data_IF_003468860964
#
_entry.id   IF_003468860964
#
_cell.length_a   1.000
_cell.length_b   1.000
_cell.length_c   1.000
_cell.angle_alpha   90.00
_cell.angle_beta   90.00
_cell.angle_gamma   90.00
#
_symmetry.space_group_name_H-M   'P 1'
#
loop_
_entity.id
_entity.type
_entity.pdbx_description
1 polymer ?
#
# COMPACT_ATOMS: atom_id res chain seq x y z
N UNK A 1 35.71 4.36 20.64
CA UNK A 1 34.88 3.87 19.48
C UNK A 1 35.00 4.82 18.54
N UNK A 2 35.38 4.48 17.36
CA UNK A 2 35.54 5.61 16.23
C UNK A 2 34.17 5.05 15.28
N UNK A 3 33.78 6.37 15.55
CA UNK A 3 32.53 6.17 14.27
C UNK A 3 32.49 6.85 13.03
N UNK A 4 32.30 5.86 11.59
CA UNK A 4 32.83 6.14 9.91
C UNK A 4 31.18 6.29 9.60
N UNK A 5 31.31 7.59 9.08
CA UNK A 5 30.26 8.03 8.07
C UNK A 5 30.86 8.19 6.87
N UNK A 6 30.61 7.85 5.47
CA UNK A 6 30.81 8.40 3.99
C UNK A 6 29.75 8.53 3.69
N UNK A 7 29.88 9.23 2.52
CA UNK A 7 28.93 9.76 1.58
C UNK A 7 29.81 9.88 -0.11
N UNK A 8 29.31 8.86 -1.03
CA UNK A 8 30.01 8.95 -2.29
C UNK A 8 29.48 10.04 -2.87
N UNK A 9 30.20 11.07 -3.24
CA UNK A 9 30.38 12.26 -4.06
C UNK A 9 30.49 11.83 -5.81
N UNK A 10 29.84 12.70 -6.37
CA UNK A 10 29.76 12.86 -7.56
C UNK A 10 31.15 12.52 -8.34
N UNK A 11 32.26 12.32 -8.22
CA UNK A 11 33.93 12.28 -8.30
C UNK A 11 34.54 10.95 -7.68
N UNK A 12 34.47 10.15 -6.79
CA UNK A 12 34.80 9.01 -6.26
C UNK A 12 35.45 9.60 -4.70
N UNK A 13 35.10 10.82 -4.50
CA UNK A 13 36.09 10.87 -3.38
C UNK A 13 35.35 10.89 -2.03
N UNK A 14 36.21 9.85 -1.73
CA UNK A 14 35.68 9.91 0.23
C UNK A 14 35.72 10.99 0.83
N UNK A 15 35.06 11.94 1.94
CA UNK A 15 35.39 12.90 2.79
C UNK A 15 34.80 12.33 4.18
N UNK A 16 35.13 12.45 5.24
CA UNK A 16 34.86 12.20 6.64
C UNK A 16 34.06 13.24 7.24
N UNK A 17 32.96 12.67 7.57
CA UNK A 17 32.35 13.82 8.72
C UNK A 17 32.71 14.36 9.93
N UNK A 18 33.04 12.94 10.83
CA UNK A 18 33.59 13.36 11.69
C UNK A 18 35.21 12.08 11.91
N UNK A 19 36.07 12.25 12.82
CA UNK A 19 37.36 11.49 13.16
C UNK A 19 37.16 11.85 14.45
N UNK A 20 37.10 10.78 15.30
CA UNK A 20 37.72 10.58 16.53
C UNK A 20 38.90 9.87 17.25
N UNK A 21 40.18 10.91 17.07
CA UNK A 21 41.32 9.79 17.38
C UNK A 21 41.92 9.99 19.05
N UNK A 22 41.84 9.24 19.55
CA UNK A 22 41.97 8.74 21.00
C UNK A 22 43.59 9.09 20.86
N UNK A 23 43.82 10.05 22.61
CA UNK A 23 44.90 10.20 23.02
C UNK A 23 45.43 11.99 22.40
N UNK A 24 44.82 12.55 22.77
CA UNK A 24 45.66 14.13 23.11
C UNK A 24 46.11 14.73 21.91
N UNK A 25 45.78 14.03 20.47
CA UNK A 25 46.09 14.45 18.97
C UNK A 25 45.65 15.91 19.03
N UNK A 26 46.62 17.34 18.76
CA UNK A 26 45.76 18.31 18.34
C UNK A 26 45.39 17.76 16.70
N UNK A 27 44.90 19.67 16.98
CA UNK A 27 43.97 19.77 15.53
C UNK A 27 45.18 19.54 13.86
N UNK A 28 45.72 19.98 14.17
CA UNK A 28 46.78 20.00 13.02
C UNK A 28 47.54 18.43 12.70
N UNK A 29 47.55 17.64 13.36
CA UNK A 29 47.86 16.16 13.66
C UNK A 29 46.30 15.55 13.01
N UNK A 30 45.16 15.61 13.61
CA UNK A 30 44.12 15.44 12.99
C UNK A 30 43.00 15.76 11.80
N UNK A 31 44.16 17.23 11.12
CA UNK A 31 43.81 17.50 9.50
C UNK A 31 44.79 16.36 8.93
N UNK A 32 45.83 16.16 9.13
CA UNK A 32 46.83 15.29 8.36
C UNK A 32 46.27 14.24 8.59
N UNK A 33 45.59 14.00 9.46
CA UNK A 33 45.23 11.84 9.61
C UNK A 33 43.97 11.74 8.59
N UNK A 34 43.52 13.14 8.87
CA UNK A 34 41.91 12.47 7.67
C UNK A 34 42.51 13.29 6.22
N UNK A 35 43.17 13.81 5.86
CA UNK A 35 43.62 13.93 4.59
C UNK A 35 44.18 12.91 3.98
N UNK A 36 45.61 12.48 4.70
CA UNK A 36 45.84 10.83 4.13
C UNK A 36 44.82 9.89 3.88
N UNK A 37 44.14 9.69 5.22
CA UNK A 37 43.22 8.34 5.12
C UNK A 37 42.18 9.13 3.73
N UNK A 38 41.66 10.51 3.50
CA UNK A 38 40.38 10.22 2.52
C UNK A 38 41.02 10.05 1.09
N UNK A 39 42.85 10.53 0.89
CA UNK A 39 43.82 10.47 -0.37
C UNK A 39 43.64 8.74 -0.17
N UNK A 40 43.80 8.50 0.77
CA UNK A 40 44.50 6.82 0.53
C UNK A 40 42.93 5.81 0.34
N UNK A 41 41.87 6.20 0.95
CA UNK A 41 40.50 5.81 0.73
C UNK A 41 40.12 5.74 -0.93
N UNK A 42 40.49 7.30 -1.52
CA UNK A 42 40.06 7.34 -2.82
C UNK A 42 41.13 7.03 -3.64
N UNK A 43 42.61 6.15 -3.44
CA UNK A 43 43.18 5.82 -4.61
C UNK A 43 43.29 4.30 -4.28
N UNK A 44 42.69 3.98 -2.93
CA UNK A 44 42.47 2.35 -2.82
C UNK A 44 40.71 2.05 -2.20
N UNK A 45 39.87 2.59 -3.21
CA UNK A 45 38.29 2.19 -3.42
C UNK A 45 38.02 0.79 -3.48
N UNK A 46 38.96 0.10 -4.05
CA UNK A 46 38.46 -1.47 -4.22
C UNK A 46 38.84 -2.37 -3.37
N UNK A 47 39.30 -1.31 -2.01
CA UNK A 47 39.80 -2.45 -0.79
C UNK A 47 38.49 -2.79 -0.06
N UNK A 48 37.33 -1.59 -0.51
CA UNK A 48 35.94 -1.89 0.47
C UNK A 48 34.90 -2.59 -0.28
N UNK A 49 35.05 -3.76 -0.60
CA UNK A 49 34.26 -5.02 -1.15
C UNK A 49 33.08 -5.29 0.09
N UNK A 50 32.44 -4.41 0.57
CA UNK A 50 31.18 -4.35 1.27
C UNK A 50 30.07 -3.97 0.82
N UNK A 51 29.14 -4.98 0.46
CA UNK A 51 27.70 -5.24 -0.10
C UNK A 51 26.88 -5.10 1.25
N UNK A 52 26.22 -3.98 1.30
CA UNK A 52 25.26 -3.55 2.48
C UNK A 52 23.61 -4.58 2.33
N UNK A 53 23.38 -4.27 0.88
CA UNK A 53 22.03 -4.87 0.13
C UNK A 53 22.11 -5.78 -0.95
N UNK A 54 21.56 -6.55 -1.52
CA UNK A 54 21.44 -6.80 -2.89
C UNK A 54 20.23 -6.76 -3.06
N UNK A 55 19.78 -5.90 -4.83
CA UNK A 55 17.81 -5.80 -4.75
C UNK A 55 18.24 -6.58 -6.12
N UNK A 56 16.93 -7.20 -6.26
CA UNK A 56 16.78 -7.60 -7.89
C UNK A 56 15.93 -6.48 -8.29
N UNK A 57 16.24 -6.33 -9.58
CA UNK A 57 15.11 -5.09 -10.02
C UNK A 57 14.28 -5.59 -11.15
N UNK A 58 13.32 -5.18 -11.39
CA UNK A 58 12.37 -5.66 -12.13
C UNK A 58 12.92 -6.20 -13.88
N UNK A 59 12.81 -6.85 -14.57
CA UNK A 59 13.53 -6.86 -15.88
C UNK A 59 12.46 -7.02 -16.58
N UNK A 60 11.02 -6.79 -16.37
CA UNK A 60 9.99 -7.08 -17.71
C UNK A 60 8.90 -8.24 -17.47
N UNK A 61 9.53 -9.09 -16.86
CA UNK A 61 8.55 -10.33 -16.56
C UNK A 61 7.12 -10.00 -15.97
N UNK A 62 6.06 -9.76 -17.12
CA UNK A 62 4.34 -9.86 -16.92
C UNK A 62 4.12 -10.95 -16.35
N UNK A 63 3.32 -11.32 -15.01
CA UNK A 63 2.56 -12.38 -14.49
C UNK A 63 3.18 -13.26 -13.56
N UNK A 64 4.22 -12.71 -12.83
CA UNK A 64 4.76 -13.32 -11.30
C UNK A 64 3.51 -12.50 -10.19
N UNK A 65 3.54 -13.22 -8.97
CA UNK A 65 2.91 -12.91 -8.10
C UNK A 65 4.01 -11.61 -7.68
N UNK A 66 3.23 -10.53 -7.16
CA UNK A 66 4.20 -9.76 -6.51
C UNK A 66 5.32 -8.77 -7.23
N UNK A 67 4.85 -8.78 -8.61
CA UNK A 67 5.80 -8.07 -9.51
C UNK A 67 6.20 -6.83 -9.59
N UNK A 68 4.80 -6.45 -8.81
CA UNK A 68 3.93 -4.87 -8.64
C UNK A 68 5.08 -4.00 -7.38
N UNK A 69 5.88 -5.03 -6.81
CA UNK A 69 6.67 -4.88 -5.64
C UNK A 69 7.79 -4.83 -5.75
N UNK A 70 8.30 -5.26 -7.47
CA UNK A 70 9.91 -5.55 -7.70
C UNK A 70 10.12 -3.48 -7.75
N UNK A 71 11.59 -2.99 -7.71
CA UNK A 71 11.86 -1.96 -8.27
C UNK A 71 12.47 -1.88 -9.31
N UNK A 72 12.00 -0.88 -10.15
CA UNK A 72 12.37 -0.65 -11.52
C UNK A 72 13.66 0.30 -11.80
N UNK A 73 13.59 0.75 -10.53
CA UNK A 73 14.93 1.98 -10.37
C UNK A 73 15.24 1.93 -8.43
N UNK A 74 16.04 2.17 -7.93
CA UNK A 74 16.60 2.35 -6.87
C UNK A 74 17.54 3.05 -6.14
N UNK A 75 17.81 3.28 -5.48
CA UNK A 75 18.67 4.33 -4.37
C UNK A 75 18.52 3.81 -3.02
N UNK A 76 19.53 4.52 -2.27
CA UNK A 76 19.40 4.52 -1.35
C UNK A 76 19.51 5.89 -0.42
N UNK A 77 18.85 5.87 1.10
CA UNK A 77 19.06 7.01 1.83
C UNK A 77 19.26 6.44 3.69
N UNK A 78 20.10 7.52 4.07
CA UNK A 78 20.09 7.32 5.42
C UNK A 78 19.46 8.30 6.28
N UNK A 79 18.81 8.04 7.56
CA UNK A 79 18.90 9.16 8.46
C UNK A 79 19.21 8.95 9.51
N UNK A 80 19.86 10.16 9.96
CA UNK A 80 20.54 10.32 11.44
C UNK A 80 19.10 9.79 12.60
N UNK A 81 19.93 9.39 13.72
CA UNK A 81 18.49 10.03 14.92
C UNK A 81 19.38 10.00 16.01
N UNK A 82 19.54 9.88 16.89
CA UNK A 82 19.92 10.03 18.48
C UNK A 82 21.32 9.17 18.66
N UNK A 83 20.90 8.43 18.16
CA UNK A 83 22.18 7.06 18.05
C UNK A 83 22.45 6.39 17.04
N UNK A 84 23.60 6.05 16.79
CA UNK A 84 23.87 5.56 15.12
C UNK A 84 23.05 3.99 15.28
N UNK A 85 23.22 3.61 16.37
CA UNK A 85 21.63 2.14 16.57
C UNK A 85 20.85 2.37 16.14
N UNK A 86 20.15 3.55 16.48
CA UNK A 86 18.74 4.05 15.82
C UNK A 86 18.68 4.81 14.79
N UNK A 87 19.88 4.77 14.23
CA UNK A 87 19.59 5.28 12.64
C UNK A 87 19.16 4.70 11.46
N UNK A 88 18.59 5.51 10.74
CA UNK A 88 18.20 4.25 9.66
C UNK A 88 18.54 3.99 8.34
N UNK A 89 19.17 3.20 7.80
CA UNK A 89 19.31 3.05 6.37
C UNK A 89 18.70 2.18 5.57
N UNK A 90 18.08 2.63 4.33
CA UNK A 90 16.87 2.32 3.66
C UNK A 90 17.74 1.99 2.62
N UNK A 91 16.94 1.56 1.81
CA UNK A 91 16.84 0.99 0.03
C UNK A 91 15.68 1.86 -0.20
N UNK A 92 15.56 2.30 -1.08
CA UNK A 92 14.74 3.23 -1.52
C UNK A 92 14.40 3.14 -2.96
N UNK A 93 13.17 2.45 -3.80
CA UNK A 93 12.82 2.13 -5.41
C UNK A 93 11.61 2.66 -5.65
N UNK A 94 11.33 3.00 -7.13
CA UNK A 94 10.37 3.04 -7.31
C UNK A 94 9.73 2.04 -8.13
N UNK A 95 8.44 1.71 -8.60
CA UNK A 95 7.75 0.31 -8.76
C UNK A 95 7.15 0.52 -9.75
N UNK A 96 7.11 -0.31 -10.37
CA UNK A 96 5.84 0.19 -12.04
C UNK A 96 6.67 0.82 -13.34
N UNK A 97 7.85 0.62 -13.26
CA UNK A 97 8.53 1.36 -14.39
C UNK A 97 8.11 3.40 -13.83
N UNK A 98 8.17 3.86 -12.98
CA UNK A 98 8.29 5.03 -12.25
C UNK A 98 9.40 5.56 -12.33
N UNK A 99 10.17 6.27 -12.49
CA UNK A 99 10.97 7.26 -13.02
C UNK A 99 11.61 8.45 -11.17
N UNK A 100 12.60 8.03 -10.97
CA UNK A 100 13.31 9.12 -9.72
C UNK A 100 13.58 9.91 -10.06
N UNK A 101 13.53 10.69 -11.49
CA UNK A 101 13.93 11.77 -11.62
C UNK A 101 13.17 13.26 -10.55
N UNK A 102 14.59 13.64 -9.99
CA UNK A 102 14.36 14.84 -9.61
C UNK A 102 13.60 14.76 -8.01
N UNK A 103 13.40 13.38 -7.76
CA UNK A 103 13.19 13.18 -6.05
C UNK A 103 14.43 12.85 -5.24
N UNK A 104 14.05 14.01 -4.37
CA UNK A 104 15.08 13.52 -3.16
C UNK A 104 15.65 12.39 -2.32
N UNK A 105 16.76 12.06 -2.04
CA UNK A 105 17.39 10.60 -1.60
C UNK A 105 17.14 11.02 0.09
N UNK A 106 15.70 10.55 0.31
CA UNK A 106 15.49 10.73 1.42
C UNK A 106 14.64 9.36 2.41
N UNK A 107 14.40 9.27 3.37
CA UNK A 107 13.87 8.02 4.58
C UNK A 107 13.54 9.12 5.73
N UNK A 108 12.56 8.71 5.96
CA UNK A 108 11.71 9.35 7.24
C UNK A 108 12.09 8.90 8.12
N UNK A 109 12.22 9.48 9.42
CA UNK A 109 12.85 9.37 10.74
C UNK A 109 11.65 8.24 11.44
N UNK A 110 10.60 8.73 10.71
CA UNK A 110 9.29 7.54 11.36
C UNK A 110 9.39 6.42 9.97
N UNK A 111 9.96 5.63 9.66
CA UNK A 111 10.13 5.08 8.92
C UNK A 111 10.16 3.76 9.60
N UNK A 112 10.64 3.18 10.56
CA UNK A 112 11.33 2.39 11.37
C UNK A 112 10.70 2.68 13.28
N UNK A 113 10.04 1.89 13.65
CA UNK A 113 9.25 2.03 15.10
C UNK A 113 10.46 1.22 15.79
N UNK A 114 10.46 2.27 16.81
CA UNK A 114 11.45 1.86 17.81
C UNK A 114 11.41 0.57 18.40
N UNK A 115 10.48 -0.37 18.30
CA UNK A 115 10.36 -1.44 18.97
C UNK A 115 10.85 -2.76 18.00
N UNK A 116 11.15 -2.54 16.70
CA UNK A 116 11.69 -3.53 15.56
C UNK A 116 13.02 -2.74 14.95
N UNK A 117 13.45 -3.90 14.77
CA UNK A 117 14.80 -4.25 13.39
C UNK A 117 14.62 -3.63 12.39
N UNK A 118 13.33 -3.74 12.11
CA UNK A 118 13.31 -3.63 10.34
C UNK A 118 11.93 -3.03 9.74
N UNK A 119 11.55 -2.54 9.43
CA UNK A 119 10.45 -1.63 8.15
C UNK A 119 10.50 -2.05 6.61
N UNK A 120 9.09 -2.56 6.41
CA UNK A 120 8.81 -2.14 4.67
C UNK A 120 7.85 -1.10 4.69
N UNK A 121 7.90 -0.02 4.00
CA UNK A 121 6.93 0.91 3.87
C UNK A 121 6.66 1.02 2.41
N UNK A 122 5.40 1.16 2.11
CA UNK A 122 4.47 1.01 0.68
C UNK A 122 3.59 2.37 0.67
N UNK A 123 4.26 3.43 -0.40
CA UNK A 123 3.57 4.82 -0.44
C UNK A 123 2.35 4.32 -1.04
N UNK A 124 1.53 5.04 -0.64
CA UNK A 124 -0.23 5.06 -0.41
C UNK A 124 -0.83 4.44 -2.51
N UNK A 125 0.44 5.29 -2.98
CA UNK A 125 0.13 5.46 -4.40
C UNK A 125 0.19 4.02 -5.12
N UNK A 126 0.80 3.06 -4.67
CA UNK A 126 1.26 1.41 -4.63
C UNK A 126 -0.09 1.06 -4.91
N UNK A 127 -0.54 0.72 -3.34
CA UNK A 127 -1.62 0.54 -2.72
C UNK A 127 -3.03 0.78 -3.35
N UNK A 128 -3.47 2.22 -3.87
CA UNK A 128 -3.86 2.51 -4.19
C UNK A 128 -4.36 2.07 -5.98
N UNK A 129 -3.30 1.39 -6.42
CA UNK A 129 -3.09 1.07 -7.85
C UNK A 129 -3.69 0.24 -7.51
N UNK A 130 -3.26 -0.72 -6.86
CA UNK A 130 -3.76 -2.59 -6.64
C UNK A 130 -5.49 -2.00 -6.31
N UNK A 131 -5.82 -1.28 -5.64
CA UNK A 131 -6.91 -1.32 -4.97
C UNK A 131 -7.79 -1.18 -6.54
N UNK A 132 -6.98 -0.09 -7.39
CA UNK A 132 -8.31 0.44 -8.82
C UNK A 132 -7.70 -0.67 -9.83
N UNK A 133 -6.77 -1.16 -9.93
CA UNK A 133 -7.02 -2.60 -11.27
C UNK A 133 -7.78 -3.73 -10.69
N UNK A 134 -8.18 -3.68 -9.48
CA UNK A 134 -8.32 -5.72 -9.19
C UNK A 134 -9.64 -5.20 -8.03
N UNK A 135 -9.18 -4.51 -7.40
CA UNK A 135 -10.63 -4.39 -6.18
C UNK A 135 -11.63 -3.62 -6.44
N UNK A 136 -11.43 -2.76 -7.12
CA UNK A 136 -13.11 -1.86 -7.65
C UNK A 136 -13.23 -2.40 -8.97
N UNK A 137 -12.84 -2.98 -9.98
CA UNK A 137 -13.90 -4.30 -11.06
C UNK A 137 -14.50 -5.40 -10.42
N UNK A 138 -13.60 -5.07 -9.47
CA UNK A 138 -14.36 -6.91 -8.92
C UNK A 138 -16.12 -6.47 -7.87
N UNK A 139 -15.28 -5.32 -7.11
CA UNK A 139 -16.66 -4.72 -6.21
C UNK A 139 -17.36 -4.23 -7.44
N UNK A 140 -17.31 -3.81 -8.34
CA UNK A 140 -18.29 -2.35 -9.15
C UNK A 140 -18.35 -3.22 -10.60
N UNK A 141 -19.23 -4.38 -11.25
CA UNK A 141 -18.92 -5.50 -12.24
C UNK A 141 -19.49 -4.07 -13.48
N UNK A 142 -18.60 -4.02 -14.78
CA UNK A 142 -19.14 -2.86 -15.28
C UNK A 142 -18.07 -1.32 -15.05
N UNK A 143 -16.89 -1.16 -14.66
CA UNK A 143 -15.70 -0.60 -14.16
C UNK A 143 -14.30 -1.48 -14.57
N UNK A 144 -13.67 -0.70 -15.72
CA UNK A 144 -12.31 -1.33 -15.74
C UNK A 144 -11.27 -0.47 -15.22
N UNK A 145 -10.17 -1.14 -15.15
CA UNK A 145 -9.17 -0.33 -14.58
C UNK A 145 -8.96 1.52 -15.17
N UNK A 146 -8.69 1.31 -16.32
CA UNK A 146 -8.62 2.46 -16.86
C UNK A 146 -9.77 3.67 -16.47
N UNK A 147 -11.40 3.33 -16.13
CA UNK A 147 -11.72 4.34 -15.53
C UNK A 147 -11.34 4.66 -13.80
N UNK A 148 -10.39 4.65 -13.56
CA UNK A 148 -9.78 4.60 -12.39
C UNK A 148 -8.47 5.75 -13.09
N UNK A 149 -8.17 6.67 -12.29
CA UNK A 149 -6.79 7.32 -11.89
C UNK A 149 -6.53 8.01 -10.65
N UNK A 150 -5.08 7.86 -10.35
CA UNK A 150 -4.69 9.22 -9.10
C UNK A 150 -4.79 10.62 -9.50
N UNK A 151 -5.37 11.16 -8.39
CA UNK A 151 -6.04 12.23 -8.23
C UNK A 151 -4.84 13.29 -8.41
N UNK A 152 -4.96 14.12 -9.26
CA UNK A 152 -3.96 14.83 -9.47
C UNK A 152 -3.51 15.43 -8.51
N UNK A 153 -2.36 15.69 -7.90
CA UNK A 153 -2.00 16.28 -7.01
C UNK A 153 -2.15 15.93 -5.89
N UNK A 154 -3.17 14.75 -5.52
CA UNK A 154 -2.89 14.09 -4.42
C UNK A 154 -2.88 12.76 -4.43
N UNK A 155 -1.53 12.53 -4.52
CA UNK A 155 -0.89 10.89 -4.55
C UNK A 155 -1.83 9.63 -3.75
N UNK A 156 -2.54 10.17 -2.57
CA UNK A 156 -3.19 9.34 -1.84
C UNK A 156 -4.63 9.09 -2.06
N UNK A 157 -5.08 9.44 -3.14
CA UNK A 157 -6.34 9.66 -3.61
C UNK A 157 -6.58 8.65 -4.89
N UNK A 158 -7.27 7.66 -5.86
CA UNK A 158 -7.83 7.43 -6.84
C UNK A 158 -9.17 8.12 -6.72
N UNK A 159 -9.76 8.08 -7.94
CA UNK A 159 -11.35 8.47 -8.54
C UNK A 159 -11.77 8.01 -10.00
N UNK A 160 -12.79 7.73 -9.83
CA UNK A 160 -13.42 7.57 -10.82
C UNK A 160 -13.52 8.51 -12.29
N UNK A 161 -13.42 8.39 -13.42
CA UNK A 161 -12.56 9.17 -14.40
C UNK A 161 -14.31 9.99 -15.02
N UNK A 162 -15.13 9.14 -15.00
CA UNK A 162 -16.32 9.33 -15.46
C UNK A 162 -17.61 8.45 -15.11
N UNK A 163 -18.35 8.49 -14.75
CA UNK A 163 -19.53 7.98 -14.52
C UNK A 163 -20.03 6.66 -15.37
N UNK A 164 -20.11 5.28 -14.64
CA UNK A 164 -20.10 4.27 -15.22
C UNK A 164 -21.66 3.37 -15.17
N UNK A 165 -22.27 2.98 -16.01
CA UNK A 165 -23.12 2.40 -16.30
C UNK A 165 -22.36 0.78 -15.94
N UNK A 166 -22.92 0.34 -14.47
CA UNK A 166 -22.95 -1.43 -13.91
C UNK A 166 -24.18 -2.03 -14.33
N UNK A 167 -23.43 -3.37 -14.62
CA UNK A 167 -24.59 -4.75 -14.26
C UNK A 167 -25.63 -3.84 -14.22
N UNK A 168 -26.78 -4.48 -14.48
CA UNK A 168 -28.06 -4.59 -14.34
C UNK A 168 -28.75 -5.44 -13.23
N UNK A 169 -29.07 -4.96 -11.98
CA UNK A 169 -29.79 -5.73 -10.93
C UNK A 169 -31.12 -5.89 -10.52
N UNK A 170 -31.12 -7.27 -10.15
CA UNK A 170 -32.54 -7.39 -9.72
C UNK A 170 -32.55 -6.35 -8.11
N UNK A 171 -33.94 -5.48 -8.29
CA UNK A 171 -34.56 -4.73 -7.06
C UNK A 171 -35.85 -4.94 -6.82
N UNK A 172 -36.60 -6.42 -6.18
CA UNK A 172 -38.09 -6.49 -6.21
C UNK A 172 -38.30 -6.98 -7.55
N UNK A 173 -37.35 -8.15 -7.99
CA UNK A 173 -38.08 -8.43 -8.92
C UNK A 173 -37.38 -8.17 -10.34
N UNK A 174 -37.54 -6.90 -10.22
CA UNK A 174 -37.53 -6.21 -11.54
C UNK A 174 -36.01 -5.46 -11.61
N UNK A 175 -35.66 -5.65 -13.14
CA UNK A 175 -34.46 -5.96 -13.95
C UNK A 175 -34.00 -3.92 -13.77
N UNK A 176 -33.25 -3.63 -12.91
CA UNK A 176 -32.88 -1.64 -12.45
C UNK A 176 -31.57 -1.38 -13.11
N UNK A 177 -31.63 -0.73 -14.17
CA UNK A 177 -30.72 -0.24 -14.81
C UNK A 177 -29.80 0.78 -13.41
N UNK A 178 -28.18 0.34 -13.27
CA UNK A 178 -27.66 1.36 -12.25
C UNK A 178 -26.50 1.85 -12.90
N UNK A 179 -26.23 3.09 -12.51
CA UNK A 179 -24.71 3.85 -12.47
C UNK A 179 -24.15 4.02 -11.26
N UNK A 180 -22.98 4.20 -11.79
CA UNK A 180 -21.91 4.89 -10.79
C UNK A 180 -21.28 5.83 -11.17
N UNK A 181 -21.94 6.96 -10.21
CA UNK A 181 -21.30 8.29 -10.59
C UNK A 181 -20.20 9.02 -10.23
N UNK A 182 -19.80 8.28 -9.53
CA UNK A 182 -18.65 8.93 -8.35
C UNK A 182 -18.38 7.77 -7.84
N UNK A 183 -16.85 7.65 -8.02
CA UNK A 183 -16.61 6.86 -6.45
C UNK A 183 -14.85 7.62 -6.30
N UNK A 184 -14.43 7.72 -4.93
CA UNK A 184 -13.29 7.84 -5.04
C UNK A 184 -12.59 7.16 -3.88
N UNK A 185 -11.43 6.50 -3.95
CA UNK A 185 -10.53 5.90 -2.45
C UNK A 185 -9.55 6.35 -2.21
N UNK A 186 -9.31 7.11 -1.03
CA UNK A 186 -8.70 7.86 -0.22
C UNK A 186 -7.64 7.29 0.89
N UNK A 187 -6.41 7.57 1.39
CA UNK A 187 -5.51 7.65 2.73
C UNK A 187 -5.43 8.68 3.27
N UNK A 188 -6.07 8.67 4.70
CA UNK A 188 -6.73 9.82 5.58
C UNK A 188 -6.05 9.42 6.98
N UNK A 189 -5.86 10.12 7.67
CA UNK A 189 -5.51 9.85 8.75
C UNK A 189 -5.13 8.62 9.62
N UNK A 190 -4.48 7.50 8.82
CA UNK A 190 -4.39 6.19 8.73
C UNK A 190 -5.22 5.12 8.64
N UNK A 191 -6.42 5.86 7.58
CA UNK A 191 -7.67 5.13 7.22
C UNK A 191 -7.76 5.17 6.16
N UNK A 192 -8.17 4.35 4.94
CA UNK A 192 -8.93 4.54 4.01
C UNK A 192 -10.25 4.24 3.91
N UNK A 193 -10.86 5.73 3.56
CA UNK A 193 -11.62 6.31 2.93
C UNK A 193 -12.61 6.02 2.02
N UNK A 194 -13.51 5.58 1.44
CA UNK A 194 -14.27 4.44 0.33
C UNK A 194 -15.58 5.32 0.24
N UNK A 195 -16.02 6.54 -0.70
CA UNK A 195 -16.96 7.10 -1.41
C UNK A 195 -17.53 6.52 -2.51
N UNK A 196 -18.34 6.98 -2.62
CA UNK A 196 -19.38 6.36 -3.78
C UNK A 196 -20.71 7.19 -4.12
N UNK A 197 -20.92 7.62 -4.92
CA UNK A 197 -22.60 7.55 -5.71
C UNK A 197 -22.95 7.15 -7.05
N UNK A 198 -24.31 6.93 -6.69
CA UNK A 198 -24.89 5.70 -7.42
C UNK A 198 -26.12 6.28 -8.05
N UNK A 199 -26.35 5.92 -9.01
CA UNK A 199 -27.63 6.08 -9.66
C UNK A 199 -28.60 5.28 -9.64
N UNK A 200 -29.46 4.67 -9.33
CA UNK A 200 -30.62 3.89 -10.13
C UNK A 200 -31.84 4.31 -10.46
N UNK A 201 -32.46 3.60 -11.34
CA UNK A 201 -33.07 4.53 -12.24
C UNK A 201 -34.29 3.27 -12.77
N UNK A 202 -35.14 3.09 -11.97
CA UNK A 202 -36.48 2.06 -12.13
C UNK A 202 -37.35 2.84 -13.41
N UNK A 203 -37.12 2.14 -14.44
CA UNK A 203 -38.17 2.33 -15.36
C UNK A 203 -38.76 3.60 -15.89
N UNK A 204 -37.37 4.85 -15.42
CA UNK A 204 -37.34 5.87 -15.90
C UNK A 204 -38.27 6.88 -15.20
N UNK A 205 -38.90 6.40 -14.17
CA UNK A 205 -39.79 7.34 -13.33
C UNK A 205 -39.67 7.69 -11.90
N UNK A 206 -38.95 6.74 -11.24
CA UNK A 206 -37.96 6.40 -10.09
C UNK A 206 -36.33 6.63 -10.22
N UNK A 207 -35.93 7.79 -9.55
CA UNK A 207 -34.97 7.64 -9.54
C UNK A 207 -34.46 8.19 -7.99
N UNK A 208 -33.13 7.56 -7.94
CA UNK A 208 -32.55 7.05 -6.53
C UNK A 208 -31.05 7.03 -6.75
N UNK A 209 -30.53 8.39 -5.70
CA UNK A 209 -29.26 8.63 -5.73
C UNK A 209 -28.67 8.49 -4.22
N UNK A 210 -27.88 7.93 -4.11
CA UNK A 210 -27.11 6.71 -2.52
C UNK A 210 -25.95 7.43 -3.08
N UNK A 211 -25.77 8.19 -2.06
CA UNK A 211 -24.30 8.49 -1.49
C UNK A 211 -23.86 7.46 -0.34
N UNK A 212 -22.73 6.90 -0.61
CA UNK A 212 -22.14 6.12 1.15
C UNK A 212 -20.90 6.36 0.33
N UNK A 213 -20.62 6.26 2.21
CA UNK A 213 -19.35 6.39 2.85
C UNK A 213 -18.93 5.23 3.66
N UNK A 214 -17.51 5.36 3.63
CA UNK A 214 -17.09 3.97 4.76
C UNK A 214 -15.51 3.91 4.50
N UNK A 215 -14.98 3.87 6.24
CA UNK A 215 -13.74 4.18 6.92
C UNK A 215 -13.38 2.98 7.42
N UNK A 216 -12.25 2.30 6.55
CA UNK A 216 -11.36 1.30 6.90
C UNK A 216 -10.27 1.35 7.37
N UNK A 217 -9.54 0.52 7.90
CA UNK A 217 -8.18 0.33 8.86
C UNK A 217 -7.36 -1.01 8.82
N UNK A 218 -6.71 -1.21 8.49
CA UNK A 218 -5.94 -2.57 8.70
C UNK A 218 -5.55 -2.77 10.10
N UNK A 219 -5.80 -3.78 10.54
CA UNK A 219 -5.37 -4.48 12.29
C UNK A 219 -3.98 -5.82 12.12
N UNK A 220 -4.05 -5.93 13.47
CA UNK A 220 -3.09 -7.33 13.05
C UNK A 220 -4.12 -8.23 13.61
N UNK A 221 -4.34 -9.38 13.38
CA UNK A 221 -4.95 -10.51 13.62
C UNK A 221 -4.05 -12.00 13.66
N UNK A 222 -5.30 -13.02 14.77
CA UNK A 222 -4.71 -14.30 14.04
C UNK A 222 -5.77 -15.23 13.31
N UNK A 223 -4.88 -16.26 12.51
CA UNK A 223 -6.02 -17.27 12.46
C UNK A 223 -5.94 -18.07 13.14
N UNK A 224 -7.29 -19.43 12.66
CA UNK A 224 -7.64 -20.03 13.67
C UNK A 224 -6.53 -20.81 14.45
N UNK A 225 -5.90 -21.27 13.50
CA UNK A 225 -4.31 -21.96 13.88
C UNK A 225 -3.53 -21.05 15.36
N UNK A 226 -3.98 -20.25 15.04
CA UNK A 226 -3.14 -19.33 16.17
C UNK A 226 -2.30 -17.90 15.10
N UNK A 227 -1.90 -18.39 13.93
CA UNK A 227 -0.53 -17.94 13.06
C UNK A 227 -1.35 -16.11 12.77
N UNK A 228 0.16 -15.20 12.97
CA UNK A 228 -0.41 -13.97 12.62
C UNK A 228 -0.85 -13.63 11.36
N UNK A 229 -1.49 -12.54 11.02
CA UNK A 229 -2.38 -12.25 9.85
C UNK A 229 -2.87 -11.00 9.98
N UNK A 230 -3.38 -10.27 9.12
CA UNK A 230 -4.01 -8.93 9.18
C UNK A 230 -5.45 -9.35 8.50
N UNK A 231 -6.30 -7.77 9.34
CA UNK A 231 -8.24 -7.88 8.57
C UNK A 231 -7.42 -6.79 8.22
N UNK A 232 -8.52 -6.13 7.21
CA UNK A 232 -9.17 -5.11 6.65
C UNK A 232 -9.96 -5.11 8.05
N UNK A 233 -10.87 -4.45 9.05
CA UNK A 233 -11.84 -3.82 9.31
C UNK A 233 -12.58 -2.61 8.77
N UNK A 234 -13.88 -2.74 9.02
CA UNK A 234 -14.90 -1.22 9.19
C UNK A 234 -14.85 -0.40 10.58
N UNK A 235 -14.30 0.49 10.47
CA UNK A 235 -14.10 1.18 11.47
C UNK A 235 -15.79 1.77 12.31
N UNK A 236 -16.08 1.88 11.76
CA UNK A 236 -17.56 2.45 11.46
C UNK A 236 -18.93 1.43 10.57
N UNK A 237 -19.95 1.10 11.00
CA UNK A 237 -21.09 1.13 9.93
C UNK A 237 -21.09 1.66 8.83
N UNK A 238 -20.83 1.37 7.11
CA UNK A 238 -21.01 2.70 6.63
C UNK A 238 -22.36 3.45 6.42
N UNK A 239 -21.95 4.80 6.36
CA UNK A 239 -23.10 6.09 6.07
C UNK A 239 -23.50 5.75 4.95
N UNK A 240 -24.93 5.88 4.29
CA UNK A 240 -25.66 5.77 3.24
C UNK A 240 -26.98 6.89 3.42
N UNK A 241 -26.22 7.72 2.40
CA UNK A 241 -27.66 8.98 2.58
C UNK A 241 -28.67 8.44 1.28
N UNK A 242 -29.28 8.74 0.56
CA UNK A 242 -30.58 8.11 -0.03
C UNK A 242 -31.54 9.20 -0.46
N UNK A 243 -31.48 9.96 -1.71
CA UNK A 243 -32.43 11.02 -2.48
C UNK A 243 -33.11 10.30 -3.48
N UNK A 244 -34.50 10.42 -3.40
CA UNK A 244 -35.20 9.97 -4.67
C UNK A 244 -35.78 11.46 -5.44
N UNK A 245 -35.77 10.90 -7.02
CA UNK A 245 -36.51 11.78 -7.00
C UNK A 245 -38.00 10.60 -8.24
N UNK A 246 -39.44 11.57 -8.18
CA UNK A 246 -40.27 10.36 -8.22
C UNK A 246 -41.22 11.38 -9.54
N UNK A 247 -41.56 10.57 -10.86
CA UNK A 247 -42.70 11.02 -11.85
C UNK A 247 -43.62 11.61 -10.64
N UNK A 248 -44.08 12.62 -11.18
CA UNK A 248 -45.61 13.14 -10.65
C UNK A 248 -46.77 12.28 -11.15
N UNK A 249 -46.18 11.32 -12.00
CA UNK A 249 -47.63 10.71 -12.43
C UNK A 249 -47.57 9.00 -11.77
N UNK A 250 -46.56 9.21 -10.57
CA UNK A 250 -46.73 8.18 -9.72
C UNK A 250 -46.63 8.02 -8.51
N UNK A 251 -47.26 9.04 -7.96
CA UNK A 251 -47.33 9.54 -6.87
C UNK A 251 -48.53 9.12 -5.91
N UNK A 252 -49.51 9.36 -6.91
CA UNK A 252 -51.53 8.83 -6.07
C UNK A 252 -51.11 7.01 -5.82
N UNK A 253 -50.40 6.64 -6.74
CA UNK A 253 -49.93 4.78 -6.19
C UNK A 253 -50.02 3.83 -4.91
N UNK A 254 -50.28 4.20 -3.97
CA UNK A 254 -50.15 3.66 -2.47
C UNK A 254 -49.29 2.76 -2.40
N UNK A 255 -49.95 1.30 -3.65
CA UNK A 255 -49.25 0.08 -3.55
C UNK A 255 -47.52 0.25 -3.88
N UNK A 256 -46.88 1.48 -4.45
CA UNK A 256 -45.58 1.56 -4.98
C UNK A 256 -44.90 2.17 -4.29
N UNK A 257 -45.57 2.86 -3.00
CA UNK A 257 -44.56 3.22 -1.81
C UNK A 257 -43.78 2.15 -1.35
N UNK A 258 -44.37 0.96 -1.10
CA UNK A 258 -43.33 -0.66 -0.38
C UNK A 258 -42.49 -0.38 -1.40
N UNK A 259 -42.08 -0.47 -2.88
CA UNK A 259 -41.08 -0.34 -3.86
C UNK A 259 -40.48 0.57 -3.52
N UNK A 260 -40.52 2.17 -2.66
CA UNK A 260 -40.00 3.03 -2.89
C UNK A 260 -38.80 2.63 -1.35
N UNK A 261 -39.93 2.39 -0.47
CA UNK A 261 -38.89 2.15 0.98
C UNK A 261 -38.00 0.90 1.06
N UNK A 262 -38.59 -0.11 -0.18
CA UNK A 262 -37.66 -1.40 -0.19
C UNK A 262 -36.43 -1.35 -1.24
N UNK A 263 -36.84 -0.12 -1.86
CA UNK A 263 -35.60 0.53 -3.20
C UNK A 263 -34.51 0.63 -2.69
N UNK A 264 -35.20 1.84 -1.83
CA UNK A 264 -34.02 2.59 -0.37
C UNK A 264 -33.03 1.42 0.20
N UNK A 265 -33.62 0.51 0.51
CA UNK A 265 -33.32 -0.31 1.66
C UNK A 265 -31.82 -1.45 0.99
N UNK A 266 -32.71 -1.68 -0.31
CA UNK A 266 -32.22 -2.46 -1.28
C UNK A 266 -30.49 -1.82 -1.71
N UNK A 267 -31.08 -0.78 -2.39
CA UNK A 267 -29.61 0.48 -2.41
C UNK A 267 -28.71 0.33 -1.62
N UNK A 268 -29.06 0.78 -0.35
CA UNK A 268 -28.50 0.83 0.77
C UNK A 268 -27.48 -0.50 0.70
N UNK A 269 -28.00 -1.57 0.83
CA UNK A 269 -27.18 -2.40 1.11
C UNK A 269 -26.40 -3.13 0.14
N UNK A 270 -26.69 -2.80 -1.34
CA UNK A 270 -26.37 -3.06 -2.60
C UNK A 270 -24.98 -2.63 -3.02
N UNK A 271 -24.70 -1.06 -1.69
CA UNK A 271 -23.75 -0.52 -2.19
C UNK A 271 -22.56 -0.14 -0.65
N UNK A 272 -23.49 -0.65 0.26
CA UNK A 272 -22.45 -1.04 1.89
C UNK A 272 -21.63 -2.50 1.53
N UNK A 273 -22.39 -3.43 0.79
CA UNK A 273 -21.61 -5.02 0.23
C UNK A 273 -20.03 -5.03 -0.60
N UNK A 274 -19.81 -3.93 -1.67
CA UNK A 274 -19.00 -3.66 -2.49
C UNK A 274 -18.10 -3.25 -1.51
N UNK A 275 -17.99 -2.59 -1.04
CA UNK A 275 -17.03 -1.95 0.22
C UNK A 275 -16.48 -3.03 0.98
N UNK A 276 -17.36 -3.99 1.77
CA UNK A 276 -16.55 -5.26 2.08
C UNK A 276 -15.14 -6.02 1.30
N UNK A 277 -15.80 -5.83 -0.42
CA UNK A 277 -15.47 -6.34 -1.12
C UNK A 277 -13.71 -5.59 -1.81
N UNK A 278 -13.72 -4.57 -1.10
CA UNK A 278 -12.15 -3.80 -1.54
C UNK A 278 -11.67 -4.20 -0.40
N UNK A 279 -12.05 -4.22 0.71
CA UNK A 279 -11.35 -4.86 1.93
C UNK A 279 -10.75 -6.41 1.70
N UNK A 280 -11.54 -6.96 0.90
CA UNK A 280 -11.40 -8.81 0.61
C UNK A 280 -10.37 -8.45 -0.25
N UNK A 281 -10.25 -7.95 -1.42
CA UNK A 281 -9.55 -8.08 -2.77
C UNK A 281 -8.08 -7.30 -2.28
N UNK A 282 -8.12 -6.47 -1.52
CA UNK A 282 -7.03 -5.57 -0.74
C UNK A 282 -6.22 -7.27 0.25
N UNK A 283 -6.82 -7.73 0.86
CA UNK A 283 -6.02 -8.94 1.25
C UNK A 283 -6.14 -9.67 0.76
N UNK A 284 -6.25 -9.96 -0.43
CA UNK A 284 -6.15 -11.14 -1.82
C UNK A 284 -4.48 -10.59 -2.54
N UNK A 285 -4.62 -9.55 -2.71
CA UNK A 285 -3.86 -8.74 -3.35
C UNK A 285 -2.25 -8.89 -2.98
N UNK A 286 -2.42 -8.21 -1.78
CA UNK A 286 -1.22 -8.54 -0.59
C UNK A 286 -1.01 -9.77 -0.74
N UNK A 287 -1.15 -10.93 -0.12
CA UNK A 287 -1.05 -12.29 -0.23
C UNK A 287 -1.01 -13.00 -1.21
N UNK A 288 -1.27 -12.94 -2.31
CA UNK A 288 -1.36 -13.97 -3.69
C UNK A 288 -0.46 -13.44 -4.39
N UNK A 289 -0.23 -11.77 -4.22
CA UNK A 289 0.26 -11.50 -5.67
C UNK A 289 -0.53 -11.28 -7.41
N UNK A 290 -1.66 -12.14 -6.66
CA UNK A 290 -2.63 -12.82 -8.19
C UNK A 290 -4.11 -12.51 -7.74
N UNK A 291 -4.55 -11.46 -8.60
CA UNK A 291 -5.58 -11.17 -8.69
C UNK A 291 -7.07 -11.71 -9.24
N UNK A 292 -6.56 -13.03 -9.62
CA UNK A 292 -6.96 -13.76 -11.16
C UNK A 292 -8.22 -14.80 -10.48
N UNK A 293 -7.63 -15.12 -8.50
CA UNK A 293 -8.35 -16.20 -8.15
C UNK A 293 -8.98 -15.19 -7.35
N UNK A 294 -9.92 -14.03 -7.44
CA UNK A 294 -10.51 -13.25 -6.72
C UNK A 294 -11.95 -14.00 -6.32
N UNK A 295 -12.57 -14.28 -7.53
CA UNK A 295 -13.62 -15.22 -8.11
C UNK A 295 -14.21 -16.41 -6.94
N UNK A 296 -13.11 -17.21 -6.91
CA UNK A 296 -13.07 -18.08 -6.56
C UNK A 296 -12.66 -17.84 -4.83
N UNK A 297 -12.09 -17.27 -4.17
CA UNK A 297 -11.93 -16.13 -2.90
C UNK A 297 -13.35 -15.69 -2.45
N UNK A 298 -14.14 -15.59 -3.05
CA UNK A 298 -15.41 -15.03 -3.19
C UNK A 298 -16.59 -15.22 -2.43
N UNK A 299 -15.98 -17.06 -2.69
CA UNK A 299 -17.32 -18.14 -2.39
C UNK A 299 -16.64 -18.88 -0.90
N UNK A 300 -15.70 -18.78 -0.83
CA UNK A 300 -15.29 -19.03 0.84
C UNK A 300 -14.51 -18.06 1.55
N UNK A 301 -14.55 -16.72 1.48
CA UNK A 301 -13.81 -16.08 2.40
C UNK A 301 -12.47 -16.71 1.85
N UNK A 302 -11.37 -15.79 2.41
CA UNK A 302 -9.63 -16.24 2.57
C UNK A 302 -10.17 -16.55 3.76
N UNK A 303 -10.27 -17.88 4.20
CA UNK A 303 -10.01 -18.86 5.22
C UNK A 303 -9.73 -20.55 4.95
N UNK A 304 -8.43 -20.08 5.87
CA UNK A 304 -7.94 -19.39 6.88
C UNK A 304 -6.79 -18.55 6.03
N UNK A 305 -7.56 -17.02 6.43
CA UNK A 305 -5.72 -16.23 5.56
C UNK A 305 -4.55 -16.37 5.90
N UNK A 306 -3.54 -15.89 4.83
CA UNK A 306 -2.66 -16.70 4.85
C UNK A 306 -2.19 -15.88 6.16
N UNK A 307 -0.67 -16.68 6.58
CA UNK A 307 0.42 -15.75 7.30
C UNK A 307 0.94 -14.58 7.10
N UNK A 308 1.17 -13.55 8.14
CA UNK A 308 2.13 -12.54 7.46
C UNK A 308 3.70 -12.73 7.25
N UNK A 309 4.14 -14.21 7.89
CA UNK A 309 5.21 -14.17 6.91
C UNK A 309 5.12 -14.32 5.86
N UNK A 310 4.43 -14.83 5.00
CA UNK A 310 4.14 -15.09 3.62
C UNK A 310 4.09 -13.56 3.01
N UNK A 311 3.04 -12.63 3.61
CA UNK A 311 3.67 -11.37 2.64
C UNK A 311 4.61 -10.65 2.97
N UNK A 312 5.32 -10.60 4.52
CA UNK A 312 6.63 -10.26 4.61
C UNK A 312 8.00 -10.63 3.93
N UNK A 313 7.60 -12.07 3.77
CA UNK A 313 8.32 -12.79 2.89
C UNK A 313 8.64 -12.56 1.22
N UNK A 314 7.52 -12.14 1.04
CA UNK A 314 7.29 -11.46 -0.91
C UNK A 314 7.67 -10.52 -0.87
N UNK A 315 7.43 -9.50 0.14
CA UNK A 315 7.34 -8.00 0.25
C UNK A 315 9.37 -7.71 0.60
N UNK A 316 9.87 -8.39 0.73
CA UNK A 316 11.22 -8.49 1.01
C UNK A 316 12.23 -9.47 0.01
N UNK A 317 10.94 -9.73 -1.02
CA UNK A 317 12.06 -10.87 -1.80
C UNK A 317 12.78 -9.62 -2.82
N UNK A 318 12.78 -8.42 -3.05
CA UNK A 318 13.31 -7.89 -3.87
C UNK A 318 14.42 -7.57 -3.37
N UNK A 319 15.05 -7.13 -2.01
CA UNK A 319 15.86 -6.72 -1.41
C UNK A 319 16.32 -7.52 0.38
N UNK A 320 17.85 -8.04 -0.01
CA UNK A 320 18.10 -9.01 0.95
C UNK A 320 19.29 -8.05 1.36
N UNK A 321 19.25 -7.71 2.97
CA UNK A 321 20.22 -7.09 4.05
C UNK A 321 21.32 -8.06 4.37
N UNK A 322 22.54 -7.95 4.36
CA UNK A 322 23.48 -8.84 4.34
C UNK A 322 23.45 -9.75 5.68
N UNK A 323 23.87 -10.76 5.54
CA UNK A 323 23.60 -12.08 6.29
C UNK A 323 22.22 -12.93 6.05
N UNK A 324 21.82 -12.47 4.74
CA UNK A 324 20.56 -13.27 4.57
C UNK A 324 19.70 -13.46 5.33
N UNK A 325 19.03 -12.83 6.56
CA UNK A 325 17.98 -12.54 7.27
C UNK A 325 17.03 -12.67 6.79
N UNK A 326 16.05 -13.04 7.06
CA UNK A 326 14.35 -12.88 6.98
C UNK A 326 14.08 -11.90 7.24
N UNK A 327 13.33 -10.84 6.52
CA UNK A 327 12.26 -9.96 7.44
C UNK A 327 10.75 -10.93 8.20
N UNK A 328 9.98 -10.63 8.97
CA UNK A 328 9.45 -11.41 9.51
C UNK A 328 8.14 -10.28 10.15
N UNK A 329 7.29 -10.07 9.71
CA UNK A 329 6.66 -8.56 10.15
C UNK A 329 6.10 -8.86 11.49
N UNK A 330 5.63 -8.08 12.18
CA UNK A 330 5.05 -8.04 13.78
C UNK A 330 4.35 -7.19 13.55
N UNK A 331 3.79 -5.96 12.97
CA UNK A 331 3.09 -5.18 12.88
C UNK A 331 3.01 -4.84 11.31
N UNK A 332 1.67 -4.00 11.25
CA UNK A 332 0.91 -3.79 9.86
C UNK A 332 0.64 -2.13 10.43
N UNK A 333 0.81 -1.14 9.95
CA UNK A 333 0.07 0.29 9.96
C UNK A 333 -0.44 0.78 9.27
N UNK A 334 -1.24 1.48 8.69
CA UNK A 334 -1.70 3.06 8.24
C UNK A 334 -1.20 3.90 8.10
N UNK A 335 -0.09 4.88 8.22
CA UNK A 335 0.48 6.14 8.94
C UNK A 335 1.10 6.56 7.18
N UNK A 336 0.27 7.20 6.80
CA UNK A 336 0.31 8.04 5.58
C UNK A 336 0.76 7.13 4.41
N UNK A 337 1.85 6.18 4.54
CA UNK A 337 1.73 4.87 3.86
C UNK A 337 1.34 3.66 4.60
N UNK A 338 1.42 2.06 3.71
CA UNK A 338 1.52 1.39 4.20
C UNK A 338 2.44 0.94 4.89
N UNK A 339 3.06 0.63 6.19
CA UNK A 339 4.40 -0.05 6.62
C UNK A 339 3.31 -1.03 7.54
N UNK A 340 4.84 -1.86 7.09
CA UNK A 340 5.28 -3.11 7.81
C UNK A 340 6.29 -3.08 8.60
N UNK A 341 6.27 -3.40 9.64
CA UNK A 341 7.63 -3.40 10.69
C UNK A 341 7.31 -4.73 11.71
N UNK A 342 8.60 -5.20 11.77
CA UNK A 342 8.85 -6.03 12.40
C UNK A 342 10.64 -6.67 12.69
N UNK A 343 10.93 -7.75 12.80
CA UNK A 343 12.73 -8.18 13.14
C UNK A 343 13.32 -9.19 12.19
N UNK A 344 14.05 -9.28 12.16
CA UNK A 344 15.66 -9.57 11.14
C UNK A 344 15.75 -11.06 12.50
N UNK A 345 15.52 -12.13 11.59
CA UNK A 345 15.63 -13.46 11.52
C UNK A 345 16.70 -14.03 10.66
N UNK A 346 17.53 -14.73 11.54
CA UNK A 346 18.66 -15.91 10.58
C UNK A 346 17.55 -16.81 9.68
N UNK A 347 17.57 -17.14 8.24
CA UNK A 347 17.08 -18.35 7.54
C UNK A 347 17.39 -19.82 8.77
N UNK A 348 16.26 -20.18 9.53
CA UNK A 348 16.16 -21.39 9.55
C UNK A 348 16.17 -22.44 8.56
N UNK A 349 17.39 -23.31 8.08
CA UNK A 349 18.00 -23.66 6.97
C UNK A 349 16.68 -24.73 6.83
N UNK A 350 16.26 -24.22 5.34
CA UNK A 350 15.62 -25.15 5.11
C UNK A 350 16.18 -26.71 4.41
N UNK A 351 16.20 -26.89 4.98
CA UNK A 351 16.19 -28.48 4.56
C UNK A 351 15.77 -28.99 3.04
N UNK A 352 16.53 -28.89 2.28
CA UNK A 352 15.90 -29.58 0.99
C UNK A 352 15.27 -30.95 1.02
#
# INVERSE_FOLDING_TARGET
MSVLAFTHGKAGRFTFEELRLNGGVDLIKKAFVRAALEKWLSENEDVIDHVFASVSIFEGLDGQSFSYLLPSEVSYAYCERETVDDSILAVIGMVGGRQSRGLDQQVSSLALSDNFDASIVIAPFVVLDLIAKHAVPAAYPGVIADDLRLCPGNPRRIELVQARKLDAIRVNGYLTSHTLTSLAIEFIGGQILVYSQSLLNYDNKIKTYTETRARHSIVMSKTDSGDATFRFIELAPPEAHSRHEIDPSYKDETEKIGIYVSGVISVASIFTGPIGFIGLSLLSGFYYGFFKYLPELECNGLEPPPSMDFLGFNASAACAWLGGKTFRPCSIELSDALRLSGDLHEQAGIQQ
#
